data_IF_704825730947
#
_entry.id   IF_704825730947
#
_cell.length_a   1.000
_cell.length_b   1.000
_cell.length_c   1.000
_cell.angle_alpha   90.00
_cell.angle_beta   90.00
_cell.angle_gamma   90.00
#
_symmetry.space_group_name_H-M   'P 1'
#
loop_
_entity.id
_entity.type
_entity.pdbx_description
1 polymer ?
#
# COMPACT_ATOMS: atom_id res chain seq x y z
N UNK A 1 37.07 -5.88 -72.44
CA UNK A 1 36.02 -4.48 -72.57
C UNK A 1 35.52 -4.87 -70.86
N UNK A 2 35.82 -3.83 -70.18
CA UNK A 2 35.73 -4.23 -68.21
C UNK A 2 34.91 -3.63 -68.01
N UNK A 3 34.17 -4.12 -66.88
CA UNK A 3 32.95 -3.88 -65.40
C UNK A 3 33.08 -2.75 -65.41
N UNK A 4 31.79 -2.74 -64.84
CA UNK A 4 30.66 -2.48 -64.22
C UNK A 4 31.08 -1.04 -63.16
N UNK A 5 30.08 -0.70 -63.08
CA UNK A 5 29.51 0.40 -61.09
C UNK A 5 28.33 0.60 -61.16
N UNK A 6 28.17 0.16 -60.25
CA UNK A 6 26.67 0.03 -59.15
C UNK A 6 26.52 1.33 -58.31
N UNK A 7 24.93 2.05 -58.55
CA UNK A 7 24.63 2.12 -56.95
C UNK A 7 23.47 2.16 -56.70
N UNK A 8 22.91 1.68 -55.87
CA UNK A 8 21.41 1.38 -55.91
C UNK A 8 20.52 2.23 -54.81
N UNK A 9 19.52 2.90 -55.11
CA UNK A 9 18.81 3.72 -54.33
C UNK A 9 18.00 2.72 -53.23
N UNK A 10 17.66 2.98 -52.14
CA UNK A 10 16.52 2.98 -51.30
C UNK A 10 17.09 3.44 -49.82
N UNK A 11 17.07 4.21 -49.09
CA UNK A 11 16.78 4.53 -47.49
C UNK A 11 15.51 4.38 -47.26
N UNK A 12 15.04 3.18 -46.43
CA UNK A 12 14.43 2.63 -45.75
C UNK A 12 14.27 3.01 -44.02
N UNK A 13 13.79 4.14 -43.96
CA UNK A 13 13.34 4.71 -42.69
C UNK A 13 12.20 3.65 -41.90
N UNK A 14 12.62 2.79 -41.01
CA UNK A 14 11.45 2.23 -40.04
C UNK A 14 11.55 3.27 -38.21
N UNK A 15 10.12 4.07 -38.77
CA UNK A 15 10.29 4.23 -37.25
C UNK A 15 8.85 3.42 -36.44
N UNK A 16 9.63 2.72 -35.43
CA UNK A 16 8.23 2.02 -35.03
C UNK A 16 7.70 2.39 -33.64
N UNK A 17 6.66 3.28 -33.62
CA UNK A 17 6.04 3.13 -32.60
C UNK A 17 5.89 2.59 -31.20
N UNK A 18 6.28 2.26 -30.60
CA UNK A 18 6.03 0.98 -29.24
C UNK A 18 5.34 1.94 -28.20
N UNK A 19 4.00 2.33 -28.50
CA UNK A 19 3.15 2.12 -27.29
C UNK A 19 2.97 1.23 -26.46
N UNK A 20 3.53 0.92 -25.40
CA UNK A 20 2.95 -0.09 -24.04
C UNK A 20 2.33 1.17 -23.18
N UNK A 21 1.08 1.02 -23.03
CA UNK A 21 0.73 1.71 -21.87
C UNK A 21 0.89 0.31 -20.94
N UNK A 22 1.56 0.28 -19.79
CA UNK A 22 0.94 -0.40 -18.77
C UNK A 22 0.16 -0.25 -18.31
N UNK A 23 -1.43 -1.62 -18.01
CA UNK A 23 -2.23 -1.23 -17.02
C UNK A 23 -1.59 -0.99 -15.35
N UNK A 24 -2.64 -0.11 -14.94
CA UNK A 24 -1.95 -0.05 -13.52
C UNK A 24 -2.91 -0.84 -12.51
N UNK A 25 -2.22 -1.68 -11.79
CA UNK A 25 -2.27 -2.57 -11.36
C UNK A 25 -3.57 -1.92 -10.01
N UNK A 26 -4.42 -2.54 -9.75
CA UNK A 26 -5.41 -2.20 -8.61
C UNK A 26 -4.63 -1.99 -7.67
N UNK A 27 -5.13 -0.76 -6.60
CA UNK A 27 -4.01 -1.15 -5.62
C UNK A 27 -4.72 -0.87 -4.43
N UNK A 28 -4.71 -2.39 -3.71
CA UNK A 28 -4.99 -2.95 -3.00
C UNK A 28 -4.17 -3.28 -1.25
N UNK A 29 -5.12 -3.35 -0.29
CA UNK A 29 -4.23 -4.24 1.40
C UNK A 29 -3.30 -5.49 0.51
N UNK A 30 -3.98 -6.23 -0.88
CA UNK A 30 -3.81 -7.92 -0.91
C UNK A 30 -2.14 -8.23 -1.19
N UNK A 31 -1.73 -9.01 -0.08
CA UNK A 31 0.35 -8.77 -0.14
C UNK A 31 0.66 -7.94 0.98
N UNK A 32 0.25 -6.79 1.31
CA UNK A 32 0.76 -5.88 2.59
C UNK A 32 1.05 -7.11 3.92
N UNK A 33 2.01 -6.88 4.70
CA UNK A 33 2.08 -6.87 5.69
C UNK A 33 2.02 -6.38 6.39
N UNK A 34 0.43 -6.61 7.53
CA UNK A 34 0.09 -5.75 8.31
C UNK A 34 0.59 -5.94 9.80
N UNK A 35 0.65 -5.34 10.69
CA UNK A 35 1.17 -5.33 12.24
C UNK A 35 -0.31 -4.55 12.97
N UNK A 36 -0.05 -5.34 14.37
CA UNK A 36 -1.72 -4.57 14.92
C UNK A 36 -0.88 -4.65 16.60
N UNK A 37 -0.73 -3.11 16.72
CA UNK A 37 -0.87 -2.94 18.12
C UNK A 37 -1.97 -2.32 19.07
N UNK A 38 -2.04 -3.41 19.76
CA UNK A 38 -2.65 -3.22 20.89
C UNK A 38 -1.97 -2.16 21.71
N UNK A 39 -2.37 -0.76 22.02
CA UNK A 39 -1.48 0.59 22.48
C UNK A 39 -2.35 1.37 23.60
N UNK A 40 -1.68 1.77 24.89
CA UNK A 40 -2.39 2.44 25.87
C UNK A 40 -1.50 3.12 26.55
N UNK A 41 -1.49 4.37 27.12
CA UNK A 41 -2.08 5.21 27.01
C UNK A 41 -2.18 6.16 25.79
N UNK A 42 -1.38 5.96 24.69
CA UNK A 42 -0.88 6.92 23.52
C UNK A 42 -0.15 5.56 22.85
N UNK A 43 -0.36 6.23 21.03
CA UNK A 43 -0.19 5.00 19.91
C UNK A 43 0.73 4.49 19.96
N UNK A 44 2.00 4.81 20.85
CA UNK A 44 3.13 3.99 20.63
C UNK A 44 3.50 3.05 22.21
N UNK A 45 2.89 3.35 22.73
CA UNK A 45 2.79 2.15 24.03
C UNK A 45 2.19 0.93 23.83
N UNK A 46 2.50 -0.11 23.98
CA UNK A 46 2.23 -1.36 23.74
C UNK A 46 1.58 -2.12 24.79
N UNK A 47 -0.11 -2.08 24.92
CA UNK A 47 -1.34 -2.51 26.16
C UNK A 47 -0.71 -4.06 25.79
N UNK A 48 -0.52 -5.00 26.90
CA UNK A 48 -0.70 -6.04 27.13
C UNK A 48 0.07 -7.27 25.89
N UNK A 49 -0.11 -7.96 25.35
CA UNK A 49 0.79 -9.57 24.90
C UNK A 49 0.12 -8.14 23.28
N UNK A 50 1.48 -9.32 22.64
CA UNK A 50 1.39 -8.48 20.98
C UNK A 50 0.23 -8.90 20.28
N UNK A 51 -0.41 -8.71 18.90
CA UNK A 51 -0.65 -9.01 18.46
C UNK A 51 -0.18 -9.88 17.00
N UNK A 52 -0.24 -11.07 16.75
CA UNK A 52 0.14 -11.40 15.68
C UNK A 52 -0.07 -10.52 14.36
N UNK A 53 1.37 -10.69 13.23
CA UNK A 53 1.16 -9.94 12.18
C UNK A 53 0.66 -10.86 11.20
N UNK A 54 0.03 -10.32 10.03
CA UNK A 54 -0.63 -11.29 9.10
C UNK A 54 -0.34 -10.90 7.85
N UNK A 55 -0.08 -11.44 6.81
CA UNK A 55 -0.10 -11.35 5.13
C UNK A 55 -1.50 -11.16 4.22
N UNK A 56 -1.65 -10.06 4.12
CA UNK A 56 -3.36 -10.03 3.48
C UNK A 56 -3.53 -10.65 2.51
N UNK A 57 -5.18 -11.33 2.75
CA UNK A 57 -4.95 -12.84 1.75
C UNK A 57 -6.47 -12.34 1.43
N UNK A 58 -6.89 -12.76 0.31
CA UNK A 58 -8.76 -12.85 0.08
C UNK A 58 -9.50 -13.82 0.87
N UNK A 59 -10.19 -13.52 1.58
CA UNK A 59 -11.16 -14.10 2.58
C UNK A 59 -10.48 -14.31 4.34
N UNK A 60 -10.69 -15.39 4.45
CA UNK A 60 -10.65 -14.83 6.18
C UNK A 60 -9.40 -15.95 6.26
N UNK A 61 -8.44 -16.38 5.80
CA UNK A 61 -7.32 -17.54 6.00
C UNK A 61 -6.16 -16.39 6.79
N UNK A 62 -6.37 -15.76 6.97
CA UNK A 62 -5.41 -14.37 7.27
C UNK A 62 -5.79 -13.53 8.45
N UNK A 63 -6.97 -14.18 8.85
CA UNK A 63 -7.46 -13.71 10.27
C UNK A 63 -6.97 -13.56 11.45
N UNK A 64 -6.57 -12.44 12.14
CA UNK A 64 -5.44 -12.51 13.22
C UNK A 64 -6.40 -12.28 14.57
N UNK A 65 -6.46 -12.83 15.73
CA UNK A 65 -6.64 -12.21 17.10
C UNK A 65 -6.20 -11.80 17.96
N UNK A 66 -6.32 -10.87 18.84
CA UNK A 66 -5.83 -10.58 20.23
C UNK A 66 -6.36 -11.18 21.01
N UNK A 67 -5.45 -12.25 21.46
CA UNK A 67 -5.48 -13.20 22.58
C UNK A 67 -5.13 -13.01 24.22
N UNK A 68 -6.23 -12.64 25.23
CA UNK A 68 -5.52 -12.59 26.43
C UNK A 68 -5.89 -13.45 27.30
N UNK A 69 -5.26 -13.47 28.76
CA UNK A 69 -5.39 -15.59 29.84
C UNK A 69 -4.62 -16.44 28.83
N UNK A 70 -3.62 -16.08 28.48
CA UNK A 70 -2.83 -17.26 27.91
C UNK A 70 -3.39 -18.06 27.42
N UNK A 71 -4.13 -17.40 26.10
CA UNK A 71 -4.17 -17.93 24.61
C UNK A 71 -5.89 -18.23 25.22
N UNK A 72 -6.51 -18.41 25.68
CA UNK A 72 -8.10 -18.32 26.04
C UNK A 72 -9.15 -17.70 25.84
N UNK A 73 -8.54 -16.18 25.78
CA UNK A 73 -10.06 -15.28 25.35
C UNK A 73 -9.60 -14.37 24.14
N UNK A 74 -10.04 -14.34 22.77
CA UNK A 74 -10.14 -13.77 21.65
C UNK A 74 -10.83 -12.71 22.38
N UNK A 75 -10.38 -11.52 22.73
CA UNK A 75 -10.96 -9.77 22.54
C UNK A 75 -11.27 -9.20 21.46
N UNK A 76 -10.59 -9.44 20.65
CA UNK A 76 -10.61 -8.53 18.90
C UNK A 76 -10.29 -9.29 17.99
N UNK A 77 -10.72 -9.77 17.05
CA UNK A 77 -10.30 -10.08 16.01
C UNK A 77 -10.03 -9.14 14.59
N UNK A 78 -9.45 -9.39 13.77
CA UNK A 78 -9.05 -8.31 12.88
C UNK A 78 -9.09 -9.17 11.44
N UNK A 79 -9.89 -9.18 10.66
CA UNK A 79 -10.06 -9.90 9.11
C UNK A 79 -10.07 -8.52 8.22
N UNK A 80 -8.15 -8.37 7.65
CA UNK A 80 -7.72 -7.24 6.39
C UNK A 80 -8.49 -8.46 5.32
N UNK A 81 -8.97 -6.99 4.19
CA UNK A 81 -9.61 -8.04 2.90
C UNK A 81 -8.96 -6.68 1.92
N UNK A 82 -9.38 -6.71 0.91
CA UNK A 82 -8.69 -5.94 -0.60
C UNK A 82 -8.81 -4.54 -0.06
N UNK A 83 -9.80 -4.22 0.32
CA UNK A 83 -9.89 -2.75 0.65
C UNK A 83 -10.76 -2.38 2.38
N UNK A 84 -10.47 -3.05 3.25
CA UNK A 84 -11.39 -3.18 4.19
C UNK A 84 -10.74 -3.78 5.36
N UNK A 85 -10.83 -2.82 6.61
CA UNK A 85 -10.28 -3.77 7.83
C UNK A 85 -11.40 -4.00 8.64
N UNK A 86 -11.85 -5.13 9.06
CA UNK A 86 -13.20 -5.75 9.98
C UNK A 86 -12.74 -6.12 11.39
N UNK A 87 -12.47 -5.15 12.38
CA UNK A 87 -12.85 -5.75 13.82
C UNK A 87 -14.00 -6.25 14.31
N UNK A 88 -13.52 -7.00 15.04
CA UNK A 88 -14.71 -7.46 15.54
C UNK A 88 -14.18 -7.62 17.43
N UNK A 89 -15.04 -7.04 18.19
CA UNK A 89 -14.78 -6.88 19.64
C UNK A 89 -15.83 -8.66 19.82
N UNK A 90 -15.16 -9.62 20.02
CA UNK A 90 -15.53 -11.09 19.96
C UNK A 90 -15.84 -11.34 21.52
N UNK A 91 -15.81 -9.89 22.69
CA UNK A 91 -16.02 -10.02 24.20
C UNK A 91 -16.42 -8.69 24.64
N UNK A 92 -17.58 -8.02 25.23
CA UNK A 92 -17.37 -6.95 26.03
C UNK A 92 -16.31 -6.57 26.58
N UNK A 93 -15.59 -5.30 26.16
CA UNK A 93 -14.69 -4.70 26.46
C UNK A 93 -14.97 -3.03 27.17
N UNK A 94 -14.16 -2.58 28.15
CA UNK A 94 -14.08 -1.59 28.27
C UNK A 94 -12.69 -0.13 27.89
N UNK A 95 -12.97 0.55 26.90
CA UNK A 95 -11.80 1.37 26.36
C UNK A 95 -12.28 2.81 27.07
N UNK A 96 -11.12 3.47 27.41
CA UNK A 96 -10.98 4.55 28.06
C UNK A 96 -10.29 5.85 27.41
N UNK A 97 -10.57 5.89 25.50
CA UNK A 97 -10.19 6.78 25.13
C UNK A 97 -11.02 8.02 24.64
N UNK A 98 -10.08 8.91 24.55
CA UNK A 98 -11.03 10.44 24.69
C UNK A 98 -9.70 11.44 22.96
N UNK A 99 -10.37 12.76 23.41
CA UNK A 99 -9.20 13.58 22.78
C UNK A 99 -7.96 13.53 23.11
N UNK A 100 -7.76 13.36 24.55
CA UNK A 100 -6.76 13.57 24.99
C UNK A 100 -5.61 12.21 25.46
N UNK A 101 -6.28 11.65 25.60
CA UNK A 101 -6.10 9.87 25.69
C UNK A 101 -6.03 8.87 24.71
N UNK A 102 -5.21 7.77 23.92
CA UNK A 102 -5.36 6.81 23.29
C UNK A 102 -5.85 5.69 24.01
N UNK A 103 -6.60 4.96 23.54
CA UNK A 103 -7.22 3.63 23.99
C UNK A 103 -7.50 2.75 23.35
N UNK A 104 -7.07 2.18 22.31
CA UNK A 104 -7.53 0.97 21.14
C UNK A 104 -6.10 0.39 20.59
N UNK A 105 -6.35 0.64 18.79
CA UNK A 105 -5.58 -0.38 18.59
C UNK A 105 -4.69 0.81 17.04
N UNK A 106 -3.60 0.33 16.98
CA UNK A 106 -2.95 1.28 15.56
C UNK A 106 -2.05 -0.23 15.00
N UNK A 107 -2.61 0.45 13.46
CA UNK A 107 -2.82 -0.96 12.41
C UNK A 107 -1.15 -0.21 11.37
N UNK A 108 -0.49 -0.82 11.12
CA UNK A 108 1.05 -0.29 10.37
C UNK A 108 1.41 -1.23 8.91
N UNK A 109 2.16 -1.02 8.52
CA UNK A 109 2.51 -2.10 7.32
C UNK A 109 1.78 -1.54 6.19
N UNK A 110 1.24 -0.69 5.71
CA UNK A 110 1.16 -0.66 4.15
C UNK A 110 1.32 -0.36 3.54
N UNK A 111 1.72 -1.16 2.20
CA UNK A 111 2.42 -0.89 1.24
C UNK A 111 2.55 0.53 0.61
N UNK A 112 1.45 0.94 0.94
CA UNK A 112 0.96 2.00 -0.02
C UNK A 112 0.03 2.98 0.90
N UNK A 113 0.42 4.44 0.63
CA UNK A 113 -0.61 5.23 1.67
C UNK A 113 -1.33 5.88 1.20
N UNK A 114 -2.03 5.72 3.04
CA UNK A 114 -3.26 5.81 2.75
C UNK A 114 -4.11 7.36 2.71
N UNK A 115 -5.26 7.24 1.33
CA UNK A 115 -5.02 8.49 1.06
C UNK A 115 -6.65 8.93 1.53
N UNK A 116 -7.60 7.88 1.96
CA UNK A 116 -9.00 8.21 2.86
C UNK A 116 -9.43 6.88 3.31
N UNK A 117 -10.53 7.01 4.39
CA UNK A 117 -11.38 6.12 4.65
C UNK A 117 -12.62 6.44 5.55
N UNK A 118 -13.33 4.76 5.36
CA UNK A 118 -14.67 5.21 5.43
C UNK A 118 -14.72 4.53 7.07
N UNK A 119 -15.73 4.48 7.84
CA UNK A 119 -15.92 4.11 9.07
C UNK A 119 -17.46 3.88 8.68
N UNK A 120 -17.40 2.27 9.16
CA UNK A 120 -18.88 2.08 9.45
C UNK A 120 -19.01 0.73 10.47
N UNK A 121 -19.86 1.54 11.62
CA UNK A 121 -19.80 0.85 12.70
C UNK A 121 -21.56 0.29 13.75
N UNK A 122 -21.44 -0.94 13.90
CA UNK A 122 -22.89 -1.60 14.54
C UNK A 122 -21.94 -1.87 15.98
N UNK A 123 -21.68 -0.36 17.03
CA UNK A 123 -20.95 -1.02 18.03
C UNK A 123 -21.84 0.29 18.98
N UNK A 124 -21.82 -0.43 20.42
CA UNK A 124 -21.84 1.29 21.50
C UNK A 124 -20.33 1.63 21.70
N UNK A 125 -19.41 1.78 21.17
CA UNK A 125 -18.31 2.16 21.01
C UNK A 125 -17.84 3.17 20.63
N UNK A 126 -17.46 4.77 21.36
CA UNK A 126 -17.02 5.86 20.50
C UNK A 126 -15.73 4.88 20.04
N UNK A 127 -15.82 5.74 18.27
CA UNK A 127 -14.94 5.31 17.45
C UNK A 127 -14.46 6.60 17.07
N UNK A 128 -12.75 6.83 16.83
CA UNK A 128 -12.18 8.21 16.05
C UNK A 128 -10.79 7.24 15.82
N UNK A 129 -10.16 8.24 14.60
CA UNK A 129 -9.56 7.56 13.48
C UNK A 129 -8.72 8.55 13.36
N UNK A 130 -7.31 7.99 13.30
CA UNK A 130 -6.68 9.25 13.20
C UNK A 130 -4.85 8.40 12.34
N UNK A 131 -4.60 8.85 11.80
CA UNK A 131 -3.35 8.62 10.71
C UNK A 131 -2.19 8.86 11.10
N UNK A 132 -1.60 8.30 12.61
CA UNK A 132 -0.19 8.85 13.09
C UNK A 132 0.92 9.19 12.04
N UNK A 133 0.64 8.36 10.29
CA UNK A 133 1.73 8.71 9.66
C UNK A 133 0.73 8.15 8.02
N UNK A 134 1.52 8.31 6.79
CA UNK A 134 1.01 7.91 5.83
C UNK A 134 0.26 6.26 5.55
N UNK A 135 1.15 5.22 6.63
CA UNK A 135 0.84 4.17 6.06
C UNK A 135 1.04 3.68 7.58
N UNK A 136 0.21 4.39 8.41
CA UNK A 136 -0.29 4.10 9.53
C UNK A 136 -1.59 4.42 9.95
N UNK A 137 -2.64 3.65 10.93
CA UNK A 137 -3.87 3.73 11.05
C UNK A 137 -3.72 3.73 13.16
N UNK A 138 -4.42 5.03 13.64
CA UNK A 138 -4.75 4.75 15.25
C UNK A 138 -6.29 4.87 15.24
N UNK A 139 -7.08 3.67 15.43
CA UNK A 139 -8.13 3.70 15.65
C UNK A 139 -8.37 3.59 17.74
N UNK A 140 -8.80 4.56 18.09
CA UNK A 140 -8.86 4.78 19.53
C UNK A 140 -10.77 4.84 19.95
N UNK A 141 -10.78 4.37 20.84
CA UNK A 141 -11.92 3.34 21.31
C UNK A 141 -11.95 4.06 22.30
N UNK A 142 -14.17 4.31 22.50
CA UNK A 142 -13.99 4.90 24.12
C UNK A 142 -15.71 4.07 24.40
N UNK A 143 -15.69 4.00 26.00
CA UNK A 143 -16.91 3.41 26.27
C UNK A 143 -16.79 1.72 26.26
N UNK A 144 -18.03 1.01 26.63
CA UNK A 144 -18.17 -0.11 26.64
C UNK A 144 -19.01 -1.21 26.06
N UNK A 145 -18.46 -1.71 24.83
CA UNK A 145 -19.72 -2.91 24.45
C UNK A 145 -18.73 -4.18 23.57
N UNK A 146 -19.81 -4.57 22.51
CA UNK A 146 -19.49 -5.74 21.75
C UNK A 146 -19.61 -5.45 20.27
N UNK A 147 -18.76 -6.02 19.10
CA UNK A 147 -19.66 -6.06 17.51
C UNK A 147 -18.45 -5.97 17.02
N UNK A 148 -19.18 -5.22 15.55
CA UNK A 148 -18.15 -4.88 14.60
C UNK A 148 -17.99 -3.34 13.97
N UNK A 149 -17.05 -3.56 13.93
CA UNK A 149 -15.98 -2.52 13.25
C UNK A 149 -15.49 -2.96 11.44
N UNK A 150 -16.29 -1.81 10.67
CA UNK A 150 -15.82 -2.28 9.45
C UNK A 150 -15.12 -0.85 8.43
N UNK A 151 -13.81 -0.96 8.52
CA UNK A 151 -12.90 0.19 7.91
C UNK A 151 -12.73 0.30 6.97
N UNK A 152 -12.94 0.96 5.91
CA UNK A 152 -13.16 1.22 4.49
C UNK A 152 -11.86 1.78 3.97
N UNK A 153 -11.17 1.05 3.15
CA UNK A 153 -9.24 2.00 3.01
C UNK A 153 -9.14 2.11 1.51
N UNK A 154 -9.11 3.48 1.08
CA UNK A 154 -8.43 3.77 -0.18
C UNK A 154 -6.79 4.33 -0.16
N UNK A 155 -6.13 3.56 -0.86
CA UNK A 155 -4.63 3.60 -0.65
C UNK A 155 -4.25 4.25 -2.32
N UNK A 156 -2.86 5.15 -2.41
CA UNK A 156 -2.70 6.22 -3.38
C UNK A 156 -2.41 4.95 -4.45
N UNK A 157 -2.36 5.49 -5.37
CA UNK A 157 -2.05 5.36 -6.88
C UNK A 157 -0.51 5.28 -7.02
N UNK A 158 0.78 3.86 -7.29
CA UNK A 158 1.86 4.88 -7.53
C UNK A 158 1.93 5.18 -8.88
N UNK A 159 1.95 6.59 -8.68
CA UNK A 159 2.28 7.02 -9.93
C UNK A 159 3.51 6.70 -10.74
N UNK A 160 2.82 6.46 -12.03
CA UNK A 160 4.28 6.05 -13.03
C UNK A 160 4.31 6.97 -13.97
N UNK A 161 5.90 6.46 -13.95
CA UNK A 161 6.86 7.28 -14.42
C UNK A 161 7.14 6.89 -15.88
N UNK A 162 6.11 7.18 -16.93
CA UNK A 162 6.44 7.12 -18.00
C UNK A 162 7.15 7.52 -18.88
N UNK A 163 7.03 8.90 -18.45
CA UNK A 163 8.25 10.21 -19.19
C UNK A 163 9.91 10.12 -18.67
N UNK A 164 10.40 9.82 -17.42
CA UNK A 164 11.57 9.73 -17.02
C UNK A 164 12.10 8.79 -17.57
N UNK A 165 12.10 7.73 -18.02
CA UNK A 165 12.47 6.53 -18.43
C UNK A 165 12.57 6.62 -19.79
N UNK A 166 12.10 6.89 -20.45
CA UNK A 166 11.79 7.42 -22.48
C UNK A 166 12.38 8.24 -22.11
N UNK A 167 12.48 9.40 -21.36
CA UNK A 167 13.46 10.66 -21.89
C UNK A 167 15.12 10.67 -21.44
N UNK A 168 14.98 9.63 -20.16
CA UNK A 168 16.83 8.80 -20.36
C UNK A 168 17.15 8.14 -21.17
N UNK A 169 16.09 7.18 -22.06
CA UNK A 169 16.41 6.59 -23.13
C UNK A 169 16.40 7.31 -24.60
N UNK A 170 15.82 8.12 -24.72
CA UNK A 170 15.92 9.30 -25.43
C UNK A 170 17.28 10.44 -25.79
N UNK A 171 17.57 10.89 -24.71
CA UNK A 171 18.51 11.54 -23.96
C UNK A 171 20.02 10.58 -24.05
N UNK A 172 20.23 9.23 -23.91
CA UNK A 172 21.34 8.56 -23.73
C UNK A 172 21.45 8.01 -25.37
N UNK A 173 20.20 8.08 -26.09
CA UNK A 173 20.74 7.66 -27.92
C UNK A 173 20.44 9.01 -28.46
N UNK A 174 20.42 10.06 -28.14
CA UNK A 174 21.25 11.17 -28.89
C UNK A 174 22.51 11.22 -28.65
N UNK A 175 22.97 11.23 -27.39
CA UNK A 175 24.62 11.52 -26.85
C UNK A 175 25.10 10.39 -28.00
N UNK A 176 24.53 8.83 -28.37
CA UNK A 176 25.56 7.85 -29.17
C UNK A 176 25.63 8.50 -30.72
N UNK A 177 24.19 9.20 -30.82
CA UNK A 177 24.42 9.40 -32.47
C UNK A 177 25.15 10.51 -32.89
N UNK A 178 25.80 11.56 -31.37
CA UNK A 178 26.25 12.70 -31.33
C UNK A 178 27.73 12.53 -31.83
N UNK A 179 28.08 11.42 -30.52
CA UNK A 179 29.16 10.64 -30.80
C UNK A 179 29.98 10.13 -32.11
N UNK A 180 28.94 9.35 -32.57
CA UNK A 180 29.35 8.92 -33.58
C UNK A 180 29.54 9.50 -35.07
N UNK A 181 28.90 10.67 -34.86
CA UNK A 181 28.66 11.86 -36.01
C UNK A 181 30.14 12.13 -35.91
N UNK A 182 30.85 12.47 -34.76
CA UNK A 182 32.05 13.11 -35.12
C UNK A 182 33.25 12.27 -34.50
N UNK A 183 32.61 11.06 -34.86
CA UNK A 183 34.07 10.36 -35.19
C UNK A 183 34.60 9.64 -36.69
N UNK A 184 33.30 9.86 -37.22
CA UNK A 184 33.57 9.85 -38.80
C UNK A 184 33.87 11.21 -39.44
N UNK A 185 33.98 12.22 -38.78
CA UNK A 185 34.93 13.60 -39.70
C UNK A 185 35.68 13.52 -39.59
N UNK A 186 36.57 13.02 -38.41
CA UNK A 186 38.09 12.56 -38.57
C UNK A 186 39.03 12.26 -39.00
N UNK A 187 38.35 11.08 -40.33
CA UNK A 187 39.32 10.36 -40.54
C UNK A 187 38.79 10.46 -42.39
#
# INVERSE_FOLDING_TARGET
MSLQSTTSRALAAATLALSTSAALADVNLLGDTLSFLRAYPNTATQYLAPIPDTVVAAGTSDQVSWVVNSGTLSVTTFNPEAYEIQLTANVTSGYIGSGSRFDGYVISGFDHDIQSFTLNHATGFGVSISLPDARSMAINLDGTSSGTLTIGIALAQPVPEPASIVMLAAGLGLIGVAARRRSAAAG
#
